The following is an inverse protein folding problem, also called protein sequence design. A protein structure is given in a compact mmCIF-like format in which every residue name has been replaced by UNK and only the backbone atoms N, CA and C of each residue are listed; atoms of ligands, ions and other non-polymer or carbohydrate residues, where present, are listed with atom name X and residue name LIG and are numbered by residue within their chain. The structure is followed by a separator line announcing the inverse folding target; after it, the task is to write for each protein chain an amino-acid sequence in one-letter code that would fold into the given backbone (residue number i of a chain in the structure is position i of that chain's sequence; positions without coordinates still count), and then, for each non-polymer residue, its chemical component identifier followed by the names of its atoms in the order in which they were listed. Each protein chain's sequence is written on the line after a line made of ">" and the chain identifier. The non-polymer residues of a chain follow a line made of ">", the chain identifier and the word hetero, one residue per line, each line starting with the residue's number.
data_IF_258125807599
#
_entry.id   IF_258125807599
#
_cell.length_a   1.000
_cell.length_b   1.000
_cell.length_c   1.000
_cell.angle_alpha   90.00
_cell.angle_beta   90.00
_cell.angle_gamma   90.00
#
_symmetry.space_group_name_H-M   'P 1'
#
loop_
_entity.id
_entity.type
_entity.pdbx_description
1 polymer ?
#
# COMPACT_ATOMS: atom_id res chain seq x y z
N UNK A 1 16.79 -8.81 4.09
CA UNK A 1 15.69 -7.92 4.38
C UNK A 1 15.35 -8.09 5.16
N UNK A 2 16.22 -6.64 5.80
CA UNK A 2 15.91 -6.24 7.34
C UNK A 2 15.37 -5.94 7.71
N UNK A 3 13.74 -6.40 7.58
CA UNK A 3 12.16 -5.74 7.75
C UNK A 3 12.19 -6.32 8.95
N UNK A 4 11.55 -5.50 10.21
CA UNK A 4 11.48 -6.43 11.69
C UNK A 4 10.04 -6.64 11.22
N UNK A 5 10.45 -8.33 11.86
CA UNK A 5 9.35 -9.32 11.67
C UNK A 5 8.39 -8.76 12.34
N UNK A 6 8.11 -8.54 13.48
CA UNK A 6 6.90 -8.02 14.47
C UNK A 6 6.21 -6.94 14.02
N UNK A 7 7.22 -5.67 13.37
CA UNK A 7 6.39 -5.15 12.76
C UNK A 7 5.75 -5.19 11.38
N UNK A 8 5.94 -5.99 10.56
CA UNK A 8 5.70 -6.19 9.54
C UNK A 8 4.41 -7.03 10.06
N UNK A 9 4.10 -7.77 10.93
CA UNK A 9 3.13 -8.86 11.66
C UNK A 9 1.99 -7.51 11.79
N UNK A 10 2.41 -6.53 13.26
CA UNK A 10 1.55 -5.70 13.39
C UNK A 10 0.89 -4.88 12.22
N UNK A 11 1.64 -4.10 11.29
CA UNK A 11 0.71 -3.99 9.91
C UNK A 11 0.06 -4.87 9.05
N UNK A 12 -0.02 -6.14 9.43
CA UNK A 12 -0.61 -7.19 8.57
C UNK A 12 -2.14 -7.38 9.24
N UNK A 13 -2.02 -6.80 10.60
CA UNK A 13 -3.31 -6.96 11.41
C UNK A 13 -4.28 -5.57 10.93
N UNK A 14 -3.54 -4.60 10.39
CA UNK A 14 -4.52 -4.06 9.54
C UNK A 14 -5.30 -2.54 10.62
N UNK A 15 -5.00 -2.42 11.87
CA UNK A 15 -5.32 -1.82 12.94
C UNK A 15 -5.06 -0.02 12.39
N UNK A 16 -3.60 -0.08 11.72
CA UNK A 16 -3.86 1.24 10.62
C UNK A 16 -5.32 1.65 9.31
N UNK A 17 -5.65 0.55 8.96
CA UNK A 17 -6.26 1.16 8.08
C UNK A 17 -7.87 1.47 8.73
N UNK A 18 -8.14 0.68 9.91
CA UNK A 18 -9.20 1.32 10.69
C UNK A 18 -8.80 2.88 11.34
N UNK A 19 -7.41 3.05 11.50
CA UNK A 19 -7.47 4.55 12.14
C UNK A 19 -6.80 5.48 11.08
N UNK A 20 -6.99 5.43 9.37
CA UNK A 20 -6.62 5.94 8.45
C UNK A 20 -5.75 6.34 8.23
N UNK A 21 -4.50 5.87 8.79
CA UNK A 21 -2.97 6.12 9.00
C UNK A 21 -2.45 5.56 7.19
N UNK A 22 -1.77 5.98 6.65
CA UNK A 22 -1.08 6.40 5.86
C UNK A 22 0.05 4.98 6.06
N UNK A 23 0.22 4.35 5.17
CA UNK A 23 2.09 3.54 4.89
C UNK A 23 3.06 3.67 3.76
N UNK A 24 4.28 4.61 3.82
CA UNK A 24 4.82 4.65 3.38
C UNK A 24 6.13 3.27 2.79
N UNK A 25 6.34 3.08 2.22
CA UNK A 25 7.41 1.94 1.62
C UNK A 25 8.78 2.24 1.03
N UNK A 26 9.73 2.60 1.67
CA UNK A 26 10.86 3.49 1.30
C UNK A 26 12.31 2.73 1.21
N UNK A 27 13.01 3.19 -0.11
CA UNK A 27 14.05 2.44 -0.39
C UNK A 27 14.71 2.33 -1.94
N UNK A 28 15.42 1.60 -2.47
CA UNK A 28 15.99 1.96 -4.00
C UNK A 28 15.70 1.22 -4.05
N UNK A 29 15.35 1.11 -5.45
CA UNK A 29 15.04 0.51 -7.25
C UNK A 29 15.38 -1.01 -6.70
N UNK A 30 14.10 -1.68 -7.10
CA UNK A 30 14.21 -3.18 -7.30
C UNK A 30 14.29 -3.69 -5.72
N UNK A 31 14.34 -3.09 -4.58
CA UNK A 31 14.48 -4.05 -3.33
C UNK A 31 13.43 -4.51 -2.98
N UNK A 32 11.86 -4.81 -3.76
CA UNK A 32 10.65 -5.04 -3.48
C UNK A 32 9.71 -4.25 -2.43
N UNK A 33 9.81 -3.23 -2.94
CA UNK A 33 8.68 -2.33 -2.21
C UNK A 33 7.23 -2.17 -2.89
N UNK A 34 7.20 -2.37 -4.30
CA UNK A 34 5.75 -2.57 -4.70
C UNK A 34 5.20 -4.34 -4.34
N UNK A 35 6.78 -4.71 -4.14
CA UNK A 35 5.65 -6.51 -3.98
C UNK A 35 5.16 -6.36 -2.44
N UNK A 36 6.31 -5.61 -1.43
CA UNK A 36 5.58 -5.63 -0.21
C UNK A 36 4.26 -4.97 -0.07
N UNK A 37 3.88 -3.77 -0.59
CA UNK A 37 3.06 -2.79 -0.88
C UNK A 37 1.66 -3.68 -1.34
N UNK A 38 1.76 -4.77 -2.70
CA UNK A 38 0.85 -5.07 -2.84
C UNK A 38 1.02 -6.21 -1.99
N UNK A 39 1.45 -7.31 -1.14
CA UNK A 39 1.10 -8.17 -0.06
C UNK A 39 0.12 -7.72 0.99
N UNK A 40 0.32 -6.45 1.39
CA UNK A 40 -0.21 -5.46 2.71
C UNK A 40 -1.39 -5.08 1.73
N UNK A 41 -1.48 -5.16 0.37
CA UNK A 41 -2.85 -4.61 -0.21
C UNK A 41 -3.93 -6.28 -0.03
N UNK A 42 -3.41 -7.13 -0.32
CA UNK A 42 -3.89 -8.08 -0.55
C UNK A 42 -4.42 -8.38 0.33
N UNK A 43 -3.59 -8.43 1.91
CA UNK A 43 -4.05 -8.42 3.22
C UNK A 43 -5.48 -8.00 3.68
N UNK A 44 -5.42 -6.42 3.04
CA UNK A 44 -6.59 -5.60 3.22
C UNK A 44 -7.68 -6.27 2.40
N UNK A 45 -7.86 -6.39 1.64
CA UNK A 45 -8.63 -7.33 0.98
C UNK A 45 -9.02 -8.27 1.95
N UNK A 46 -8.52 -9.37 2.07
CA UNK A 46 -8.44 -10.84 3.26
C UNK A 46 -9.45 -9.95 4.84
N UNK A 47 -8.89 -8.72 4.86
CA UNK A 47 -9.99 -7.97 6.22
C UNK A 47 -11.06 -7.03 6.03
N UNK A 48 -11.80 -7.37 4.35
CA UNK A 48 -12.82 -7.17 4.04
C UNK A 48 -12.72 -5.26 3.30
N UNK A 49 -11.75 -4.96 3.19
CA UNK A 49 -11.40 -3.86 2.59
C UNK A 49 -11.20 -3.78 1.45
N UNK A 50 -12.18 -2.53 0.40
CA UNK A 50 -11.83 -2.47 -0.80
C UNK A 50 -10.33 -1.77 -1.55
N UNK A 51 -9.79 -2.62 -2.50
CA UNK A 51 -8.17 -2.46 -2.51
C UNK A 51 -8.10 -1.79 -4.24
N UNK A 52 -7.68 -0.38 -4.12
CA UNK A 52 -7.10 -0.36 -5.82
C UNK A 52 -5.80 -0.09 -5.87
N UNK A 53 -4.84 -0.47 -6.98
CA UNK A 53 -4.17 -0.63 -7.33
C UNK A 53 -3.77 0.20 -8.07
N UNK A 54 -2.83 1.58 -8.38
CA UNK A 54 -2.46 2.46 -9.29
C UNK A 54 -1.47 2.95 -9.37
N UNK A 55 -0.96 3.24 -10.72
CA UNK A 55 0.47 3.98 -10.77
C UNK A 55 0.20 5.78 -10.63
N UNK A 56 1.21 6.15 -9.55
CA UNK A 56 0.83 7.57 -9.65
C UNK A 56 0.63 8.68 -11.05
N UNK A 57 1.63 8.32 -11.88
CA UNK A 57 1.09 8.87 -13.33
C UNK A 57 0.34 8.69 -13.68
N UNK A 58 -0.39 7.99 -13.77
CA UNK A 58 -1.56 7.65 -14.45
C UNK A 58 -2.87 8.17 -13.60
N UNK A 59 -2.46 8.16 -12.31
CA UNK A 59 -3.87 8.50 -11.12
C UNK A 59 -3.70 10.06 -11.51
N UNK A 60 -2.68 10.47 -11.62
CA UNK A 60 -3.00 11.92 -12.05
C UNK A 60 -3.19 12.70 -13.64
N UNK A 61 -2.72 11.45 -14.24
CA UNK A 61 -3.61 12.07 -15.77
C UNK A 61 -5.16 11.62 -15.30
N UNK A 62 -5.54 10.27 -14.96
CA UNK A 62 -7.23 10.63 -14.85
C UNK A 62 -7.38 11.49 -13.81
N UNK A 63 -7.03 12.09 -12.57
CA UNK A 63 -7.89 12.80 -11.83
C UNK A 63 -7.17 14.35 -13.00
N UNK A 64 -6.91 14.88 -13.60
CA UNK A 64 -6.84 16.16 -14.39
C UNK A 64 -7.65 16.12 -15.44
N UNK A 65 -8.43 15.17 -15.76
CA UNK A 65 -9.16 14.67 -17.03
C UNK A 65 -10.99 14.61 -16.56
N UNK A 66 -10.68 14.03 -15.31
CA UNK A 66 -12.11 14.08 -14.63
C UNK A 66 -12.56 15.65 -14.17
N UNK A 67 -11.33 16.66 -14.27
CA UNK A 67 -12.02 18.00 -13.59
C UNK A 67 -12.52 18.96 -14.90
N UNK A 68 -12.22 18.32 -15.67
CA UNK A 68 -12.73 19.21 -17.28
C UNK A 68 -14.18 18.75 -17.59
#
# INVERSE_FOLDING_TARGET
>A
RGLDRRSTMALAQGKWLKAHENLMVTGQTGTGKSWLACAFGRQAARLDHSVLYVRVPRLFEDLALARL
#
